data_IF_427959869074
#
_entry.id   IF_427959869074
#
_cell.length_a   1.000
_cell.length_b   1.000
_cell.length_c   1.000
_cell.angle_alpha   90.00
_cell.angle_beta   90.00
_cell.angle_gamma   90.00
#
_symmetry.space_group_name_H-M   'P 1'
#
loop_
_entity.id
_entity.type
_entity.pdbx_description
1 polymer ?
#
# COMPACT_ATOMS: atom_id res chain seq x y z
N UNK A 1 -16.46 -27.47 -8.08
CA UNK A 1 -16.79 -26.26 -8.05
C UNK A 1 -16.10 -25.45 -7.46
N UNK A 2 -15.13 -25.25 -7.24
CA UNK A 2 -14.48 -24.54 -6.35
C UNK A 2 -15.07 -23.22 -6.27
N UNK A 3 -15.94 -22.96 -6.38
CA UNK A 3 -16.82 -21.55 -6.14
C UNK A 3 -17.28 -21.70 -5.12
N UNK A 4 -17.20 -22.34 -3.76
CA UNK A 4 -17.91 -21.87 -2.70
C UNK A 4 -17.24 -21.37 -1.85
N UNK A 5 -16.35 -20.73 -2.19
CA UNK A 5 -15.90 -19.67 -0.85
C UNK A 5 -16.88 -18.41 -0.72
N UNK A 6 -17.64 -17.91 0.28
CA UNK A 6 -18.24 -16.81 0.42
C UNK A 6 -17.43 -15.99 0.39
N UNK A 7 -18.60 -14.57 0.32
CA UNK A 7 -18.27 -13.28 -0.19
C UNK A 7 -16.88 -13.05 1.37
N UNK A 8 -17.76 -13.16 2.44
CA UNK A 8 -16.55 -13.20 3.43
C UNK A 8 -15.59 -14.08 4.03
N UNK A 9 -15.00 -15.19 3.02
CA UNK A 9 -13.96 -15.63 2.90
C UNK A 9 -13.37 -15.44 1.74
N UNK A 10 -13.85 -14.46 0.79
CA UNK A 10 -13.13 -14.09 -0.24
C UNK A 10 -12.49 -13.05 0.71
N UNK A 11 -13.25 -12.12 0.89
CA UNK A 11 -12.39 -10.50 1.45
C UNK A 11 -11.49 -11.15 2.92
N UNK A 12 -11.66 -12.22 3.62
CA UNK A 12 -10.89 -12.39 4.07
C UNK A 12 -9.51 -13.10 3.82
N UNK A 13 -9.45 -13.54 2.59
CA UNK A 13 -8.37 -14.14 1.67
C UNK A 13 -7.26 -12.28 1.34
N UNK A 14 -8.47 -12.14 0.58
CA UNK A 14 -7.52 -10.32 0.28
C UNK A 14 -7.37 -9.82 1.61
N UNK A 15 -7.54 -10.12 2.54
CA UNK A 15 -6.99 -8.95 3.75
C UNK A 15 -5.48 -9.76 4.17
N UNK A 16 -5.79 -10.91 4.05
CA UNK A 16 -4.27 -11.92 4.39
C UNK A 16 -3.25 -11.26 3.29
N UNK A 17 -3.94 -11.38 1.92
CA UNK A 17 -2.88 -11.09 1.02
C UNK A 17 -2.79 -9.70 0.99
N UNK A 18 -3.14 -8.29 1.90
CA UNK A 18 -2.99 -7.59 1.89
C UNK A 18 -1.74 -7.71 3.00
N UNK A 19 -2.08 -8.27 3.62
CA UNK A 19 -1.27 -7.83 5.18
C UNK A 19 0.30 -8.38 4.44
N UNK A 20 0.41 -10.11 3.86
CA UNK A 20 1.38 -10.34 3.43
C UNK A 20 2.39 -9.20 2.89
N UNK A 21 1.22 -8.36 1.76
CA UNK A 21 2.15 -7.07 0.73
C UNK A 21 2.93 -6.39 1.79
N UNK A 22 1.84 -6.34 2.73
CA UNK A 22 2.89 -4.81 3.79
C UNK A 22 3.69 -5.86 4.19
N UNK A 23 4.09 -7.26 4.90
CA UNK A 23 5.11 -7.90 6.17
C UNK A 23 5.78 -7.63 4.74
N UNK A 24 5.79 -8.23 3.28
CA UNK A 24 7.42 -7.85 2.61
C UNK A 24 7.37 -6.48 2.69
N UNK A 25 7.07 -5.58 2.25
CA UNK A 25 7.58 -3.77 2.02
C UNK A 25 8.35 -4.19 3.19
N UNK A 26 7.71 -4.24 4.31
CA UNK A 26 8.18 -4.06 5.69
C UNK A 26 9.51 -4.78 6.08
N UNK A 27 10.20 -5.58 5.02
CA UNK A 27 11.21 -6.94 5.35
C UNK A 27 11.85 -6.25 4.19
N UNK A 28 11.50 -5.45 3.10
CA UNK A 28 12.12 -5.32 1.83
C UNK A 28 12.02 -5.98 0.63
N UNK A 29 11.50 -7.30 0.75
CA UNK A 29 11.60 -7.59 0.19
C UNK A 29 10.70 -7.10 -1.46
N UNK A 30 9.59 -6.20 -1.16
CA UNK A 30 8.83 -5.78 -2.05
C UNK A 30 9.13 -3.93 -1.61
N UNK A 31 9.38 -3.06 -3.07
CA UNK A 31 9.61 -1.50 -2.57
C UNK A 31 8.36 -1.06 -2.18
N UNK A 32 8.64 0.14 -2.05
CA UNK A 32 7.30 0.48 -1.32
C UNK A 32 6.26 1.24 -2.02
N UNK A 33 6.66 1.80 -3.32
CA UNK A 33 5.73 2.19 -4.10
C UNK A 33 4.81 1.16 -4.65
N UNK A 34 5.45 -0.24 -5.27
CA UNK A 34 4.92 -1.07 -5.97
C UNK A 34 4.76 -1.64 -5.09
N UNK A 35 4.83 -1.83 -3.64
CA UNK A 35 4.05 -2.26 -2.29
C UNK A 35 2.60 -1.86 -2.75
N UNK A 36 2.42 -0.44 -2.64
CA UNK A 36 1.46 0.66 -2.50
C UNK A 36 0.45 0.85 -3.80
N UNK A 37 0.83 0.30 -5.06
CA UNK A 37 0.13 -0.04 -6.07
C UNK A 37 -0.14 -1.35 -5.79
N UNK A 38 -0.03 -2.30 -5.13
CA UNK A 38 -0.93 -4.24 -4.94
C UNK A 38 -1.41 -3.37 -4.02
N UNK A 39 -1.28 -2.63 -2.85
CA UNK A 39 -2.66 -2.35 -1.84
C UNK A 39 -3.73 -1.60 -2.53
N UNK A 40 -3.64 -0.40 -2.91
CA UNK A 40 -4.16 0.14 -3.48
C UNK A 40 -5.64 -0.63 -4.67
N UNK A 41 -4.78 -1.22 -5.42
CA UNK A 41 -5.87 -2.46 -5.73
C UNK A 41 -6.33 -3.12 -5.51
N UNK A 42 -6.07 -3.89 -4.16
CA UNK A 42 -6.75 -4.81 -3.24
C UNK A 42 -7.42 -3.62 -2.96
N UNK A 43 -7.57 -2.59 -2.46
CA UNK A 43 -8.57 -1.81 -1.43
C UNK A 43 -9.86 -2.06 -1.65
N UNK A 44 -10.70 -2.17 -2.53
CA UNK A 44 -12.13 -2.57 -3.08
C UNK A 44 -12.33 -3.70 -2.52
N UNK A 45 -11.08 -4.89 -2.82
CA UNK A 45 -11.65 -6.07 -2.58
C UNK A 45 -11.32 -6.59 -1.39
N UNK A 46 -10.59 -5.22 -0.07
CA UNK A 46 -10.61 -6.09 1.57
C UNK A 46 -11.90 -4.90 1.64
N UNK A 47 -12.47 -4.78 1.64
CA UNK A 47 -13.68 -3.65 2.25
C UNK A 47 -13.15 -2.59 3.00
N UNK A 48 -12.78 -2.11 2.81
CA UNK A 48 -12.58 -1.05 3.84
C UNK A 48 -12.75 0.05 3.41
N UNK A 49 -12.89 1.37 4.29
CA UNK A 49 -13.32 2.80 3.99
C UNK A 49 -13.02 3.26 3.25
N UNK A 50 -13.52 4.14 2.08
CA UNK A 50 -12.78 5.13 1.14
C UNK A 50 -11.81 6.01 1.74
N UNK A 51 -12.04 6.27 3.17
CA UNK A 51 -11.31 7.30 3.93
C UNK A 51 -10.36 6.59 4.97
N UNK A 52 -10.45 5.11 4.85
CA UNK A 52 -9.47 4.67 5.67
C UNK A 52 -7.90 5.22 5.61
N UNK A 53 -7.48 5.53 7.01
CA UNK A 53 -5.91 5.97 7.24
C UNK A 53 -4.94 5.59 6.76
N UNK A 54 -5.02 3.98 6.20
CA UNK A 54 -3.67 3.47 6.07
C UNK A 54 -3.98 3.52 4.47
N UNK A 55 -4.61 3.13 3.90
CA UNK A 55 -4.90 3.58 2.76
C UNK A 55 -4.90 4.54 1.78
N UNK A 56 -5.49 5.57 2.72
CA UNK A 56 -4.67 6.85 2.54
C UNK A 56 -3.03 7.15 1.82
N UNK A 57 -2.47 6.86 2.86
CA UNK A 57 -0.96 6.87 2.63
C UNK A 57 -0.62 6.04 1.58
N UNK A 58 -1.06 4.69 1.06
CA UNK A 58 -0.95 3.97 0.09
C UNK A 58 -1.26 5.24 -1.27
N UNK A 59 -2.17 5.82 -1.46
CA UNK A 59 -2.90 6.22 -2.21
C UNK A 59 -1.92 7.48 -2.93
N UNK A 60 -1.84 8.14 -1.23
CA UNK A 60 -0.67 9.35 -1.13
C UNK A 60 0.46 8.92 -2.03
N UNK A 61 1.15 7.94 -1.79
CA UNK A 61 2.52 7.43 -2.33
C UNK A 61 2.46 6.87 -3.85
N UNK A 62 1.34 6.74 -4.04
CA UNK A 62 1.12 6.28 -5.59
C UNK A 62 0.79 7.50 -6.33
N UNK A 63 0.14 8.44 -5.83
CA UNK A 63 -0.23 9.57 -6.41
C UNK A 63 0.83 10.31 -6.55
N UNK A 64 1.77 10.60 -5.84
CA UNK A 64 3.09 11.39 -5.53
C UNK A 64 4.58 10.85 -7.12
N UNK A 65 4.34 9.51 -6.95
CA UNK A 65 5.08 9.10 -7.73
C UNK A 65 4.63 9.37 -9.19
N UNK A 66 3.18 9.32 -9.03
CA UNK A 66 2.67 9.90 -10.56
C UNK A 66 3.61 10.99 -10.86
N UNK A 67 3.24 12.06 -10.04
CA UNK A 67 2.96 13.82 -10.01
C UNK A 67 4.94 13.82 -10.46
N UNK A 68 5.54 12.68 -10.05
CA UNK A 68 6.80 12.60 -10.28
C UNK A 68 7.64 12.32 -11.41
N UNK A 69 6.95 11.29 -12.16
CA UNK A 69 6.85 10.70 -13.13
C UNK A 69 6.82 11.88 -14.86
N UNK A 70 5.48 13.04 -14.27
CA UNK A 70 4.97 13.42 -15.54
C UNK A 70 6.38 15.13 -15.05
N UNK A 71 6.89 15.34 -14.15
CA UNK A 71 7.58 16.59 -13.92
C UNK A 71 8.81 16.19 -14.72
N UNK A 72 9.86 17.63 -15.43
CA UNK A 72 10.47 16.87 -16.34
C UNK A 72 11.48 17.62 -15.98
N UNK A 73 11.86 18.25 -14.69
CA UNK A 73 12.85 19.30 -14.68
C UNK A 73 13.68 18.27 -13.48
N UNK A 74 14.92 17.83 -14.05
CA UNK A 74 15.41 16.58 -13.47
C UNK A 74 16.08 16.92 -12.26
N UNK A 75 16.99 18.22 -12.51
CA UNK A 75 18.34 18.90 -11.77
C UNK A 75 17.50 18.67 -9.93
N UNK A 76 16.55 19.58 -9.83
CA UNK A 76 16.16 19.54 -8.34
C UNK A 76 15.42 18.78 -7.99
N UNK A 77 14.85 17.91 -8.90
CA UNK A 77 13.99 16.70 -8.43
C UNK A 77 14.66 15.58 -7.52
N UNK A 78 16.02 15.62 -7.47
CA UNK A 78 16.81 14.86 -6.90
C UNK A 78 16.59 14.32 -5.44
N UNK A 79 16.56 15.89 -4.91
CA UNK A 79 17.02 16.03 -3.16
C UNK A 79 15.57 15.90 -2.70
N UNK A 80 14.23 16.35 -3.44
CA UNK A 80 13.26 16.47 -3.18
C UNK A 80 12.90 15.07 -3.22
N UNK A 81 12.60 13.88 -4.56
CA UNK A 81 12.71 12.86 -4.35
C UNK A 81 13.17 11.95 -3.30
N UNK A 82 14.26 12.71 -2.82
CA UNK A 82 15.56 11.81 -1.63
C UNK A 82 14.04 11.85 -0.12
N UNK A 83 13.91 13.48 0.02
CA UNK A 83 13.71 13.93 1.11
C UNK A 83 11.78 12.69 0.80
N UNK A 84 11.28 12.90 -0.07
CA UNK A 84 9.96 12.34 -0.35
C UNK A 84 9.98 11.08 -0.20
N UNK A 85 10.36 10.49 -0.81
CA UNK A 85 10.66 8.90 -0.50
C UNK A 85 11.08 8.42 0.83
N UNK A 86 11.91 9.57 1.48
CA UNK A 86 12.46 9.07 3.12
C UNK A 86 10.65 8.92 4.05
N UNK A 87 10.44 9.84 3.90
CA UNK A 87 8.68 10.16 4.46
C UNK A 87 7.87 9.33 4.07
N UNK A 88 7.77 8.83 2.68
CA UNK A 88 6.63 8.16 2.14
C UNK A 88 7.15 6.94 3.17
N UNK A 89 8.75 6.32 2.88
CA UNK A 89 8.64 5.23 3.87
C UNK A 89 8.25 5.32 5.13
N UNK A 90 8.49 6.33 5.62
CA UNK A 90 8.28 6.03 7.16
C UNK A 90 7.16 6.03 7.49
N UNK A 91 5.68 6.88 6.31
CA UNK A 91 4.77 6.82 6.83
C UNK A 91 4.03 5.15 6.04
N UNK A 92 4.57 4.93 5.25
CA UNK A 92 4.07 3.69 4.88
C UNK A 92 4.50 2.48 5.21
N UNK A 93 5.31 2.62 6.29
CA UNK A 93 6.15 1.57 7.01
C UNK A 93 4.93 1.39 7.89
N UNK A 94 4.32 2.40 8.94
CA UNK A 94 3.53 2.60 9.73
C UNK A 94 2.58 2.57 9.02
N UNK A 95 1.65 3.03 8.43
CA UNK A 95 0.50 2.01 7.61
C UNK A 95 0.65 0.64 7.10
N UNK A 96 1.48 -0.20 6.73
CA UNK A 96 2.00 -1.50 6.56
C UNK A 96 1.42 -2.23 8.24
N UNK A 97 2.18 -1.86 8.66
CA UNK A 97 2.19 -2.27 10.59
C UNK A 97 0.60 -2.17 10.85
N UNK A 98 0.47 -1.53 10.64
CA UNK A 98 -1.19 -1.05 10.86
C UNK A 98 -2.31 -2.00 10.14
N UNK A 99 -1.93 -1.63 8.70
CA UNK A 99 -2.41 -3.09 8.54
C UNK A 99 -2.46 -4.71 8.55
N UNK A 100 -1.26 -5.14 9.04
CA UNK A 100 -0.97 -6.03 9.43
C UNK A 100 -1.36 -6.62 10.62
N UNK A 101 -1.31 -5.55 11.84
CA UNK A 101 -2.10 -6.26 13.02
C UNK A 101 -3.87 -5.75 12.71
N UNK A 102 -4.20 -5.38 11.68
CA UNK A 102 -5.93 -5.13 11.47
C UNK A 102 -6.13 -6.44 11.11
N UNK A 103 -5.47 -6.95 9.97
CA UNK A 103 -6.37 -8.09 9.21
C UNK A 103 -5.75 -8.90 9.51
N UNK A 104 -4.32 -9.60 10.39
CA UNK A 104 -4.33 -10.66 11.11
C UNK A 104 -4.84 -11.29 11.58
N UNK A 105 -5.84 -9.96 12.59
CA UNK A 105 -6.83 -10.41 13.28
C UNK A 105 -8.30 -10.89 12.91
N UNK A 106 -8.06 -10.49 11.78
CA UNK A 106 -9.49 -11.34 11.69
C UNK A 106 -9.80 -11.02 10.34
#
# INVERSE_FOLDING_TARGET
MTDNMSHGDYVAFQRRRAAAIASEMLCGAMGMIEGSRSLVSLRPEVEVAEDDPDFRVFIAIVGEERRQRTSNTVERQAEEISAAEAHAHEEGSEACRNLILRFQRG
#
